data_IF_698995480134
#
_entry.id   IF_698995480134
#
_cell.length_a   1.000
_cell.length_b   1.000
_cell.length_c   1.000
_cell.angle_alpha   90.00
_cell.angle_beta   90.00
_cell.angle_gamma   90.00
#
_symmetry.space_group_name_H-M   'P 1'
#
loop_
_entity.id
_entity.type
_entity.pdbx_description
1 polymer ?
#
# COMPACT_ATOMS: atom_id res chain seq x y z
N UNK A 1 -36.65 -4.26 -17.84
CA UNK A 1 -35.25 -4.85 -17.31
C UNK A 1 -34.60 -3.88 -18.08
N UNK A 2 -34.33 -2.34 -17.70
CA UNK A 2 -33.76 -1.49 -18.63
C UNK A 2 -32.84 -0.82 -17.23
N UNK A 3 -32.43 -0.98 -16.00
CA UNK A 3 -32.25 -0.84 -14.36
C UNK A 3 -30.62 -0.72 -14.99
N UNK A 4 -30.13 -1.68 -15.80
CA UNK A 4 -28.48 -1.94 -15.71
C UNK A 4 -27.74 -1.24 -16.70
N UNK A 5 -28.54 -0.27 -17.58
CA UNK A 5 -27.46 0.57 -18.68
C UNK A 5 -27.38 1.84 -18.31
N UNK A 6 -28.71 2.25 -17.07
CA UNK A 6 -28.64 3.66 -16.72
C UNK A 6 -27.32 4.21 -15.74
N UNK A 7 -26.65 2.78 -15.24
CA UNK A 7 -25.24 2.63 -13.96
C UNK A 7 -24.63 3.51 -14.25
N UNK A 8 -24.55 3.08 -15.95
CA UNK A 8 -22.88 3.52 -16.84
C UNK A 8 -22.34 4.66 -16.95
N UNK A 9 -23.56 5.42 -16.83
CA UNK A 9 -23.58 6.53 -17.94
C UNK A 9 -22.99 7.99 -17.24
N UNK A 10 -23.10 8.17 -16.09
CA UNK A 10 -22.53 9.18 -15.34
C UNK A 10 -21.72 9.40 -14.01
N UNK A 11 -22.14 8.57 -12.90
CA UNK A 11 -21.45 8.02 -11.89
C UNK A 11 -20.20 7.54 -11.64
N UNK A 12 -20.11 6.63 -12.85
CA UNK A 12 -19.13 5.25 -12.60
C UNK A 12 -17.68 6.37 -12.78
N UNK A 13 -17.51 7.15 -13.73
CA UNK A 13 -16.60 7.98 -13.94
C UNK A 13 -15.56 8.50 -13.01
N UNK A 14 -16.48 9.09 -11.81
CA UNK A 14 -16.20 10.17 -10.71
C UNK A 14 -15.34 9.01 -9.59
N UNK A 15 -16.00 7.50 -9.41
CA UNK A 15 -15.94 6.81 -8.47
C UNK A 15 -14.55 5.89 -8.65
N UNK A 16 -14.09 5.82 -9.61
CA UNK A 16 -13.19 5.16 -10.03
C UNK A 16 -11.99 5.94 -10.42
N UNK A 17 -11.82 7.13 -10.61
CA UNK A 17 -10.68 7.92 -10.01
C UNK A 17 -9.80 7.84 -9.05
N UNK A 18 -11.06 7.76 -7.90
CA UNK A 18 -10.49 7.49 -6.14
C UNK A 18 -9.49 6.46 -6.04
N UNK A 19 -9.74 5.12 -6.26
CA UNK A 19 -9.10 4.28 -5.74
C UNK A 19 -7.53 3.86 -5.78
N UNK A 20 -6.67 4.23 -6.75
CA UNK A 20 -5.34 5.04 -6.02
C UNK A 20 -4.93 5.90 -5.09
N UNK A 21 -6.00 6.89 -5.06
CA UNK A 21 -5.47 8.20 -3.90
C UNK A 21 -5.99 7.32 -2.62
N UNK A 22 -6.99 6.53 -2.89
CA UNK A 22 -7.32 6.13 -1.05
C UNK A 22 -5.81 5.39 -0.58
N UNK A 23 -5.10 4.38 -1.67
CA UNK A 23 -3.86 3.72 -1.16
C UNK A 23 -2.78 4.92 -0.43
N UNK A 24 -2.18 5.94 -1.58
CA UNK A 24 -1.49 7.20 -1.33
C UNK A 24 -1.82 7.69 0.25
N UNK A 25 -3.20 8.05 0.50
CA UNK A 25 -3.28 9.15 2.02
C UNK A 25 -3.19 8.11 3.00
N UNK A 26 -3.61 6.34 2.35
CA UNK A 26 -3.43 5.19 3.42
C UNK A 26 -2.05 5.23 4.44
N UNK A 27 -0.94 4.98 3.23
CA UNK A 27 -0.06 4.76 3.11
C UNK A 27 0.94 5.66 3.97
N UNK A 28 0.71 6.68 3.43
CA UNK A 28 0.84 8.13 4.48
C UNK A 28 1.01 8.45 5.45
N UNK A 29 -0.43 7.91 5.87
CA UNK A 29 -0.89 7.90 7.63
C UNK A 29 -0.16 6.66 8.39
N UNK A 30 0.42 5.89 7.58
CA UNK A 30 0.86 4.73 8.30
C UNK A 30 2.33 5.25 8.61
N UNK A 31 2.68 5.10 7.06
CA UNK A 31 4.32 6.11 7.26
C UNK A 31 4.45 6.74 8.65
N UNK A 32 3.64 7.86 8.95
CA UNK A 32 3.61 8.89 9.82
C UNK A 32 3.30 8.22 11.30
N UNK A 33 2.66 7.45 11.59
CA UNK A 33 1.80 7.15 12.60
C UNK A 33 3.07 6.70 13.69
N UNK A 34 2.64 7.40 15.24
CA UNK A 34 3.15 7.35 16.22
C UNK A 34 2.47 7.03 17.50
N UNK A 35 2.87 5.58 17.69
CA UNK A 35 4.02 4.44 17.90
C UNK A 35 3.45 4.27 16.02
N UNK A 36 4.90 3.75 15.33
CA UNK A 36 4.95 2.87 13.92
C UNK A 36 4.22 1.74 14.18
N UNK A 37 3.59 1.44 13.54
CA UNK A 37 3.26 0.00 12.84
C UNK A 37 3.62 -0.36 11.66
N UNK A 38 4.32 -1.83 11.84
CA UNK A 38 4.35 -2.24 10.37
C UNK A 38 3.18 -2.75 9.81
N UNK A 39 2.67 -2.93 8.29
CA UNK A 39 2.27 -3.05 7.28
C UNK A 39 2.90 -3.66 6.41
N UNK A 40 1.81 -4.92 6.02
CA UNK A 40 2.19 -5.84 4.18
C UNK A 40 0.68 -4.68 3.00
N UNK A 41 1.40 -4.91 1.86
CA UNK A 41 0.86 -4.85 0.94
C UNK A 41 0.73 -5.67 0.18
N UNK A 42 -0.19 -6.03 -0.87
CA UNK A 42 -0.42 -6.94 -1.75
C UNK A 42 -0.79 -6.42 -3.01
N UNK A 43 0.33 -6.81 -4.15
CA UNK A 43 -0.20 -6.28 -5.34
C UNK A 43 -0.97 -7.33 -6.22
N UNK A 44 -1.58 -6.92 -7.59
CA UNK A 44 -2.68 -8.02 -8.23
C UNK A 44 -1.83 -9.38 -8.59
N UNK A 45 -0.35 -9.05 -8.97
CA UNK A 45 0.36 -10.21 -9.62
C UNK A 45 0.75 -11.39 -8.65
N UNK A 46 0.09 -11.32 -6.95
CA UNK A 46 -0.03 -11.72 -5.86
C UNK A 46 1.49 -11.78 -5.27
N UNK A 47 1.91 -10.79 -5.71
CA UNK A 47 3.58 -10.71 -4.90
C UNK A 47 3.01 -9.33 -3.16
N UNK A 48 3.13 -9.78 -2.25
CA UNK A 48 3.38 -9.03 -1.40
C UNK A 48 4.96 -8.99 -0.33
N UNK A 49 4.77 -7.49 -0.27
CA UNK A 49 5.78 -6.69 0.64
C UNK A 49 5.90 -6.38 2.01
N UNK A 50 6.66 -6.29 2.63
CA UNK A 50 6.65 -5.63 3.89
C UNK A 50 6.96 -4.42 4.58
N UNK A 51 6.28 -3.23 4.96
CA UNK A 51 7.24 -1.99 5.23
C UNK A 51 7.31 -2.19 7.14
N UNK A 52 8.81 -2.74 7.21
CA UNK A 52 9.09 -2.58 8.72
C UNK A 52 9.14 -2.14 9.36
N UNK A 53 10.06 -0.90 9.06
CA UNK A 53 10.61 0.78 9.67
C UNK A 53 9.81 1.82 8.82
N UNK A 54 9.49 2.92 9.25
CA UNK A 54 9.02 4.17 8.32
C UNK A 54 9.96 4.41 7.47
N UNK A 55 11.07 4.25 8.28
CA UNK A 55 12.79 4.86 6.84
C UNK A 55 12.92 4.13 6.31
N UNK A 56 12.39 2.62 5.99
CA UNK A 56 12.49 1.55 4.94
C UNK A 56 11.53 1.76 3.75
N UNK A 57 11.04 2.82 3.69
CA UNK A 57 10.07 2.81 2.41
C UNK A 57 9.78 5.03 1.89
N UNK A 58 9.68 4.67 0.96
CA UNK A 58 9.58 6.23 0.30
C UNK A 58 8.58 6.12 -0.57
N UNK A 59 7.48 7.14 -0.26
CA UNK A 59 6.11 6.97 -0.92
C UNK A 59 6.35 8.15 -1.89
N UNK A 60 5.50 8.02 -3.05
CA UNK A 60 5.86 9.09 -4.17
C UNK A 60 4.72 9.17 -4.58
N UNK A 61 4.37 9.99 -5.64
CA UNK A 61 2.82 9.73 -6.29
C UNK A 61 2.36 8.85 -7.26
N UNK A 62 3.64 7.76 -7.26
CA UNK A 62 3.41 6.84 -8.67
C UNK A 62 2.95 5.31 -7.72
N UNK A 63 3.83 5.27 -6.38
CA UNK A 63 4.29 4.55 -5.95
C UNK A 63 4.83 4.25 -4.37
N UNK A 64 5.61 3.36 -3.84
CA UNK A 64 6.20 3.02 -3.06
C UNK A 64 7.62 2.26 -3.00
N UNK A 65 8.94 3.00 -2.65
CA UNK A 65 10.15 2.45 -2.78
C UNK A 65 9.99 1.29 -1.56
N UNK A 66 9.95 0.02 -1.39
CA UNK A 66 10.46 -0.62 -0.21
C UNK A 66 11.43 -1.11 -0.29
N UNK A 67 12.64 -1.05 1.23
CA UNK A 67 13.41 -1.61 1.14
C UNK A 67 13.22 -3.12 1.44
N UNK A 68 14.15 -4.03 0.90
CA UNK A 68 14.35 -5.59 1.03
C UNK A 68 15.14 -6.15 1.82
N UNK A 69 14.86 -6.89 3.08
CA UNK A 69 16.06 -7.15 3.70
C UNK A 69 16.46 -8.49 3.67
N UNK A 70 17.36 -9.15 3.76
CA UNK A 70 18.06 -10.12 3.67
C UNK A 70 17.33 -11.73 4.71
N UNK A 71 17.35 -10.55 5.84
CA UNK A 71 16.96 -11.48 6.79
C UNK A 71 16.25 -10.27 8.04
N UNK A 72 15.61 -10.85 9.11
CA UNK A 72 15.06 -10.11 10.60
C UNK A 72 15.72 -9.22 10.98
N UNK A 73 17.14 -9.49 11.26
CA UNK A 73 17.82 -9.02 11.95
C UNK A 73 18.98 -7.56 11.16
N UNK A 74 18.69 -7.63 9.85
CA UNK A 74 19.44 -6.85 9.05
C UNK A 74 18.68 -5.79 9.25
N UNK A 75 19.83 -4.31 9.76
CA UNK A 75 19.32 -2.69 9.75
C UNK A 75 19.15 -2.13 8.75
N UNK A 76 19.71 -2.93 7.64
CA UNK A 76 19.93 -2.31 6.14
C UNK A 76 19.50 -2.87 4.65
N UNK A 77 18.61 -2.50 4.22
CA UNK A 77 17.91 -3.15 3.17
C UNK A 77 19.52 -3.83 2.28
N UNK A 78 19.25 -5.11 1.49
CA UNK A 78 20.17 -5.69 0.40
C UNK A 78 19.72 -4.94 -0.66
N UNK A 79 18.19 -4.73 -1.09
CA UNK A 79 17.97 -4.17 -2.08
C UNK A 79 16.24 -3.81 -2.32
N UNK A 80 15.96 -2.92 -3.02
CA UNK A 80 14.27 -2.79 -3.03
C UNK A 80 13.63 -3.15 -4.28
N UNK A 81 12.50 -2.51 -4.15
CA UNK A 81 11.25 -3.24 -4.90
C UNK A 81 10.24 -1.91 -4.75
N UNK A 82 9.83 -1.44 -6.22
CA UNK A 82 8.55 -0.71 -6.46
C UNK A 82 7.61 -1.07 -6.62
N UNK A 83 6.61 -0.86 -5.57
CA UNK A 83 5.19 -0.87 -5.99
C UNK A 83 4.09 -0.15 -6.35
N UNK A 84 3.77 -0.12 -7.55
CA UNK A 84 2.80 0.73 -7.83
C UNK A 84 1.51 0.96 -7.50
N UNK A 85 1.24 1.89 -6.81
CA UNK A 85 -0.30 2.24 -6.39
C UNK A 85 -1.29 1.82 -7.16
N UNK A 86 -0.94 1.84 -8.18
CA UNK A 86 -2.29 1.17 -9.65
C UNK A 86 -2.44 -0.26 -9.45
N UNK A 87 -1.52 -1.23 -9.04
CA UNK A 87 -1.36 -2.55 -9.10
C UNK A 87 -1.80 -2.97 -7.47
N UNK A 88 -2.24 -1.87 -6.25
CA UNK A 88 -2.42 -2.50 -4.83
C UNK A 88 -3.80 -2.62 -4.37
N UNK A 89 -3.58 -4.37 -4.46
CA UNK A 89 -4.88 -4.55 -4.08
C UNK A 89 -5.36 -4.71 -2.47
N UNK A 90 -4.62 -4.77 -1.82
CA UNK A 90 -4.55 -4.53 -0.55
C UNK A 90 -3.55 -3.96 0.66
N UNK A 91 -3.82 -3.25 1.53
CA UNK A 91 -2.66 -2.88 2.74
C UNK A 91 -3.41 -3.57 4.53
N UNK A 92 -2.35 -4.22 4.90
CA UNK A 92 -2.73 -4.50 6.23
C UNK A 92 -1.71 -4.28 7.27
N UNK A 93 -2.35 -4.18 8.39
CA UNK A 93 -1.64 -3.43 9.29
C UNK A 93 -1.04 -4.87 10.13
N UNK A 94 0.16 -4.53 10.45
CA UNK A 94 0.84 -6.27 11.45
C UNK A 94 0.07 -5.79 12.59
N UNK A 95 -0.90 -6.67 13.27
CA UNK A 95 -1.15 -6.40 14.38
C UNK A 95 -0.29 -6.78 15.74
N UNK A 96 0.82 -7.80 15.74
CA UNK A 96 1.95 -8.43 15.98
C UNK A 96 2.65 -7.19 17.00
N UNK A 97 2.68 -5.93 16.16
CA UNK A 97 3.34 -4.72 17.09
C UNK A 97 2.51 -4.32 18.45
N UNK A 98 1.91 -4.83 18.78
CA UNK A 98 1.34 -4.61 20.06
C UNK A 98 1.89 -5.91 21.16
N UNK A 99 2.56 -6.12 20.96
CA UNK A 99 3.35 -7.41 21.94
C UNK A 99 4.65 -7.36 22.15
N UNK A 100 4.81 -6.21 23.32
CA UNK A 100 5.78 -6.94 24.52
C UNK A 100 7.00 -6.07 23.82
#
# INVERSE_FOLDING_TARGET
MEWFENWFDNSARRDMEDEPIKFTQKIHRLLRARPFRSFRLYLSDGSEFEVRHPESALLTQGGLYIGRYADEQSEIPESDAFCSLLHMTRVEVDERANAG
#
